data_IF_009286240567
#
_entry.id   IF_009286240567
#
_cell.length_a   1.000
_cell.length_b   1.000
_cell.length_c   1.000
_cell.angle_alpha   90.00
_cell.angle_beta   90.00
_cell.angle_gamma   90.00
#
_symmetry.space_group_name_H-M   'P 1'
#
loop_
_entity.id
_entity.type
_entity.pdbx_description
1 polymer ?
#
# COMPACT_ATOMS: atom_id res chain seq x y z
N UNK A 1 14.14 6.40 -18.91
CA UNK A 1 14.36 4.94 -18.24
C UNK A 1 13.38 4.51 -17.64
N UNK A 2 12.58 3.43 -18.21
CA UNK A 2 11.46 2.79 -18.01
C UNK A 2 11.69 2.51 -16.67
N UNK A 3 11.02 2.59 -15.68
CA UNK A 3 11.39 2.34 -13.85
C UNK A 3 10.54 0.81 -13.96
N UNK A 4 8.81 0.53 -14.24
CA UNK A 4 8.12 -0.18 -14.04
C UNK A 4 8.82 -1.65 -14.34
N UNK A 5 9.29 -1.66 -15.32
CA UNK A 5 10.16 -3.35 -15.11
C UNK A 5 11.27 -3.42 -13.73
N UNK A 6 11.75 -2.60 -13.36
CA UNK A 6 12.32 -3.04 -12.27
C UNK A 6 11.88 -2.44 -11.00
N UNK A 7 10.48 -2.11 -10.90
CA UNK A 7 9.55 -2.39 -9.52
C UNK A 7 8.58 -3.69 -9.18
N UNK A 8 8.80 -3.96 -10.84
CA UNK A 8 8.19 -5.15 -11.08
C UNK A 8 9.11 -6.57 -10.50
N UNK A 9 10.35 -6.28 -10.96
CA UNK A 9 11.44 -7.74 -10.26
C UNK A 9 11.60 -6.87 -9.20
N UNK A 10 11.89 -5.90 -8.45
CA UNK A 10 11.88 -6.03 -7.33
C UNK A 10 10.73 -6.59 -6.32
N UNK A 11 9.44 -6.10 -6.45
CA UNK A 11 8.00 -7.00 -6.24
C UNK A 11 8.08 -8.45 -6.42
N UNK A 12 8.69 -9.03 -7.16
CA UNK A 12 8.61 -10.43 -7.42
C UNK A 12 9.74 -11.32 -6.49
N UNK A 13 10.99 -10.74 -5.98
CA UNK A 13 11.65 -11.38 -5.24
C UNK A 13 11.31 -11.20 -3.96
N UNK A 14 10.66 -10.85 -3.47
CA UNK A 14 10.04 -10.99 -1.95
C UNK A 14 8.77 -11.96 -1.70
N UNK A 15 8.21 -12.30 -2.34
CA UNK A 15 7.28 -12.90 -2.01
C UNK A 15 7.41 -14.39 -1.75
N UNK A 16 8.53 -14.27 -3.06
CA UNK A 16 9.69 -15.65 -2.62
C UNK A 16 10.53 -15.73 -1.51
N UNK A 17 11.02 -14.69 -1.10
CA UNK A 17 11.54 -15.04 0.32
C UNK A 17 10.31 -15.09 1.73
N UNK A 18 9.53 -14.24 1.16
CA UNK A 18 8.90 -14.31 2.68
C UNK A 18 7.28 -14.80 2.46
N UNK A 19 7.06 -16.15 1.39
CA UNK A 19 6.22 -16.70 1.14
C UNK A 19 5.28 -17.38 2.38
N UNK A 20 5.89 -17.64 3.22
CA UNK A 20 5.18 -18.89 4.76
C UNK A 20 4.52 -17.13 5.31
N UNK A 21 5.41 -15.91 5.38
CA UNK A 21 4.58 -14.92 5.97
C UNK A 21 3.25 -14.38 5.18
N UNK A 22 3.45 -14.20 3.82
CA UNK A 22 2.38 -13.53 3.40
C UNK A 22 1.21 -14.84 2.86
N UNK A 23 1.25 -16.03 3.52
CA UNK A 23 0.62 -17.34 3.55
C UNK A 23 0.07 -17.03 5.29
N UNK A 24 0.21 -16.51 5.91
CA UNK A 24 -0.17 -16.66 7.27
C UNK A 24 -0.76 -15.30 7.45
N UNK A 25 -0.58 -14.01 6.90
CA UNK A 25 -1.16 -13.22 6.75
C UNK A 25 -2.67 -12.86 6.46
N UNK A 26 -2.84 -13.51 5.07
CA UNK A 26 -4.06 -14.02 4.62
C UNK A 26 -4.63 -12.77 3.45
N UNK A 27 -3.45 -12.40 3.08
CA UNK A 27 -3.88 -11.16 2.45
C UNK A 27 -4.24 -10.86 1.03
N UNK A 28 -3.04 -11.67 0.80
CA UNK A 28 -2.75 -12.39 -0.87
C UNK A 28 -3.50 -13.41 -1.18
N UNK A 29 -4.66 -13.48 -1.39
CA UNK A 29 -5.97 -14.18 -2.70
C UNK A 29 -4.47 -15.24 -3.33
N UNK A 30 -4.50 -16.67 -3.52
CA UNK A 30 -3.42 -16.89 -4.20
C UNK A 30 -2.06 -16.69 -4.75
N UNK A 31 -1.66 -16.31 -3.78
CA UNK A 31 0.05 -15.93 -3.53
C UNK A 31 1.06 -16.92 -4.27
N UNK A 32 0.61 -18.53 -4.49
CA UNK A 32 1.16 -19.30 -5.70
C UNK A 32 1.17 -18.66 -7.05
N UNK A 33 0.17 -17.81 -7.35
CA UNK A 33 0.03 -17.21 -8.84
C UNK A 33 0.59 -15.79 -8.94
N UNK A 34 0.70 -15.40 -8.11
CA UNK A 34 1.31 -14.02 -7.87
C UNK A 34 2.67 -13.81 -8.51
N UNK A 35 4.05 -14.85 -8.06
CA UNK A 35 4.81 -15.23 -9.42
C UNK A 35 4.35 -15.11 -10.60
N UNK A 36 3.49 -15.92 -11.22
CA UNK A 36 3.15 -16.10 -12.87
C UNK A 36 2.34 -14.22 -13.22
N UNK A 37 1.95 -13.47 -12.48
CA UNK A 37 1.28 -12.36 -12.73
C UNK A 37 2.03 -11.14 -12.72
N UNK A 38 3.46 -11.30 -12.14
CA UNK A 38 4.47 -10.33 -11.88
C UNK A 38 5.75 -10.46 -12.81
N UNK A 39 6.08 -11.81 -13.31
CA UNK A 39 7.06 -11.86 -14.49
C UNK A 39 6.45 -11.62 -15.74
N UNK A 40 7.00 -10.57 -15.82
CA UNK A 40 7.24 -10.18 -17.33
C UNK A 40 8.95 -10.00 -18.05
N UNK A 41 8.62 -10.79 -18.73
CA UNK A 41 9.85 -11.23 -19.73
C UNK A 41 10.37 -10.38 -20.77
N UNK A 42 9.27 -9.66 -21.03
CA UNK A 42 9.63 -9.03 -22.08
C UNK A 42 9.22 -7.31 -21.28
N UNK A 43 10.21 -6.48 -21.84
CA UNK A 43 10.36 -5.02 -21.71
C UNK A 43 9.11 -4.30 -23.02
N UNK A 44 8.41 -3.96 -22.28
CA UNK A 44 7.06 -3.58 -22.87
C UNK A 44 5.86 -3.51 -22.31
N UNK A 45 4.51 -2.81 -23.22
CA UNK A 45 3.19 -2.71 -22.52
C UNK A 45 2.77 -4.19 -21.88
N UNK A 46 2.24 -4.57 -20.77
CA UNK A 46 1.91 -5.71 -20.44
C UNK A 46 0.49 -5.99 -20.72
N UNK A 47 -0.27 -7.09 -20.93
CA UNK A 47 -1.29 -7.68 -20.32
C UNK A 47 -2.40 -7.03 -19.34
N UNK A 48 -3.61 -6.91 -19.62
CA UNK A 48 -4.64 -6.15 -18.02
C UNK A 48 -4.21 -7.67 -17.82
N UNK A 49 -3.96 -8.95 -17.51
CA UNK A 49 -3.63 -10.03 -16.13
C UNK A 49 -2.54 -9.35 -15.86
N UNK A 50 -1.59 -8.86 -16.26
CA UNK A 50 -0.67 -8.55 -15.56
C UNK A 50 -0.75 -7.34 -14.61
N UNK A 51 -1.47 -6.17 -14.86
CA UNK A 51 -1.81 -5.18 -13.68
C UNK A 51 -1.98 -5.67 -12.34
N UNK A 52 -1.33 -4.99 -12.07
CA UNK A 52 -0.90 -4.54 -10.17
C UNK A 52 -2.73 -4.28 -9.48
N UNK A 53 -2.91 -4.62 -9.03
CA UNK A 53 -4.41 -4.21 -8.33
C UNK A 53 -3.91 -4.15 -7.24
N UNK A 54 -4.93 -3.10 -6.29
CA UNK A 54 -5.34 -2.91 -4.70
C UNK A 54 -5.91 -4.38 -4.11
N UNK A 55 -5.88 -4.55 -2.99
CA UNK A 55 -4.91 -4.19 -1.66
C UNK A 55 -3.60 -4.68 -2.20
N UNK A 56 -3.58 -5.98 -2.62
CA UNK A 56 -2.34 -7.00 -2.99
C UNK A 56 -1.09 -6.19 -2.83
N UNK A 57 -1.03 -4.76 -3.96
CA UNK A 57 0.08 -4.04 -4.46
C UNK A 57 0.33 -3.51 -3.59
N UNK A 58 -0.22 -3.28 -2.54
CA UNK A 58 0.04 -1.94 -1.19
C UNK A 58 0.75 -2.91 -0.27
N UNK A 59 0.21 -4.21 0.13
CA UNK A 59 0.84 -4.92 0.88
C UNK A 59 2.29 -5.20 0.50
N UNK A 60 2.51 -5.96 -0.86
CA UNK A 60 3.76 -6.28 -1.30
C UNK A 60 5.14 -5.24 -1.23
N UNK A 61 4.46 -3.77 -1.83
CA UNK A 61 5.28 -2.11 -1.93
C UNK A 61 5.61 -2.02 -0.62
N UNK A 62 4.44 -1.80 0.97
CA UNK A 62 5.10 -1.82 1.93
C UNK A 62 6.06 -2.57 2.61
N UNK A 63 5.97 -4.09 2.26
CA UNK A 63 7.09 -5.15 2.70
C UNK A 63 8.40 -4.80 2.22
N UNK A 64 7.88 -4.98 0.85
CA UNK A 64 9.64 -5.09 -0.45
C UNK A 64 10.45 -3.74 0.02
N UNK A 65 9.86 -2.52 0.08
CA UNK A 65 10.37 -0.96 0.43
C UNK A 65 10.81 -0.63 1.91
N UNK A 66 9.74 -1.10 2.99
CA UNK A 66 9.62 -1.03 4.28
C UNK A 66 9.12 0.42 4.29
N UNK A 67 8.31 0.99 3.59
CA UNK A 67 8.03 2.47 3.37
C UNK A 67 5.94 2.28 4.09
N UNK A 68 6.01 3.25 3.99
CA UNK A 68 4.44 3.27 4.45
C UNK A 68 3.77 3.64 2.45
N UNK A 69 2.54 2.84 2.43
CA UNK A 69 1.87 3.43 1.26
C UNK A 69 0.30 3.58 1.60
N UNK A 70 0.01 4.65 0.73
CA UNK A 70 -0.79 5.50 0.77
C UNK A 70 -2.11 6.07 -0.07
N UNK A 71 -2.89 4.98 -0.27
CA UNK A 71 -3.60 5.09 -1.52
C UNK A 71 -4.88 5.17 -1.29
N UNK A 72 -5.43 6.49 -2.63
CA UNK A 72 -6.44 6.96 -2.32
C UNK A 72 -7.55 6.88 -3.54
N UNK A 73 -8.50 6.00 -3.93
CA UNK A 73 -9.59 5.80 -5.03
C UNK A 73 -10.85 6.16 -4.53
N UNK A 74 -11.33 6.62 -6.22
CA UNK A 74 -12.91 7.33 -5.40
C UNK A 74 -13.93 6.69 -4.95
N UNK A 75 -13.67 4.80 -4.82
CA UNK A 75 -14.55 4.13 -3.99
C UNK A 75 -14.29 3.51 -2.62
N UNK A 76 -12.64 3.65 -2.41
CA UNK A 76 -12.20 2.99 -1.52
C UNK A 76 -10.63 3.95 -1.64
N UNK A 77 -9.73 4.01 -0.30
CA UNK A 77 -8.50 4.35 0.02
C UNK A 77 -8.39 3.45 1.05
N UNK A 78 -7.08 2.97 1.00
CA UNK A 78 -6.54 2.51 2.09
C UNK A 78 -4.46 2.85 2.67
N UNK A 79 -4.56 2.41 3.47
CA UNK A 79 -3.39 2.53 4.22
C UNK A 79 -2.64 1.02 4.55
N UNK A 80 -0.98 1.42 3.96
CA UNK A 80 -0.79 0.03 4.11
C UNK A 80 0.97 0.55 4.65
N UNK A 81 1.20 -0.26 6.11
CA UNK A 81 2.10 0.06 6.94
C UNK A 81 2.95 -1.71 6.77
N UNK A 82 4.38 -1.36 6.96
CA UNK A 82 4.81 -2.56 7.13
C UNK A 82 4.35 -3.02 7.97
N UNK A 83 4.42 -4.80 8.31
CA UNK A 83 4.19 -4.88 9.36
C UNK A 83 5.78 -5.95 10.45
N UNK A 84 6.58 -6.29 9.44
CA UNK A 84 7.33 -6.76 9.53
C UNK A 84 9.13 -5.57 10.29
N UNK A 85 8.94 -3.99 10.08
CA UNK A 85 9.46 -3.21 10.11
C UNK A 85 9.49 -2.06 11.36
N UNK A 86 10.37 -1.61 11.87
CA UNK A 86 10.08 -0.13 12.48
C UNK A 86 9.76 1.15 11.86
N UNK A 87 9.03 2.13 12.04
CA UNK A 87 9.41 3.02 11.35
C UNK A 87 11.04 4.34 11.30
N UNK A 88 11.54 4.25 10.12
CA UNK A 88 13.06 5.08 9.90
C UNK A 88 12.32 6.47 9.52
N UNK A 89 13.25 6.92 9.12
CA UNK A 89 13.09 8.18 7.99
C UNK A 89 12.87 7.68 6.75
N UNK A 90 11.92 6.98 6.59
CA UNK A 90 11.57 6.44 5.49
C UNK A 90 10.39 7.61 4.71
N UNK A 91 10.21 7.49 3.68
CA UNK A 91 9.42 8.67 2.77
C UNK A 91 8.24 7.74 2.30
N UNK A 92 6.85 8.39 2.40
CA UNK A 92 5.66 7.67 2.20
C UNK A 92 5.73 7.64 0.71
N UNK A 93 5.21 6.80 0.25
CA UNK A 93 4.51 6.42 -1.12
C UNK A 93 3.33 6.97 -1.19
N UNK A 94 2.32 8.05 -1.81
CA UNK A 94 1.21 8.22 -2.44
C UNK A 94 1.19 8.13 -3.61
N UNK A 95 -0.34 7.40 -3.59
CA UNK A 95 -0.81 6.87 -4.73
C UNK A 95 -2.33 7.14 -5.04
N UNK A 96 -2.66 7.81 -6.17
CA UNK A 96 -4.03 7.78 -6.42
C UNK A 96 -4.40 6.87 -7.58
N UNK A 97 -5.41 6.33 -7.68
CA UNK A 97 -6.70 5.59 -8.80
C UNK A 97 -7.53 7.29 -9.63
N UNK A 98 -7.07 6.95 -10.47
CA UNK A 98 -8.04 7.43 -11.62
C UNK A 98 -9.49 6.67 -12.08
N UNK A 99 -10.29 7.33 -12.39
CA UNK A 99 -11.62 6.65 -12.79
C UNK A 99 -11.17 5.82 -14.32
N UNK A 100 -10.22 5.53 -15.11
CA UNK A 100 -9.72 5.09 -16.38
C UNK A 100 -8.86 4.07 -15.42
N UNK A 101 -8.70 3.38 -14.30
CA UNK A 101 -8.15 2.21 -13.73
C UNK A 101 -6.65 2.44 -13.75
N UNK A 102 -5.96 3.89 -13.67
CA UNK A 102 -5.08 4.09 -13.98
C UNK A 102 -4.17 4.87 -12.37
N UNK A 103 -3.02 4.44 -12.04
CA UNK A 103 -2.46 4.82 -11.10
C UNK A 103 -1.28 5.68 -11.15
N UNK A 104 -1.51 7.34 -10.14
CA UNK A 104 -0.69 8.07 -10.31
C UNK A 104 0.10 8.49 -9.08
N UNK A 105 1.07 8.78 -8.99
CA UNK A 105 2.19 9.43 -7.65
C UNK A 105 1.10 10.77 -7.32
N UNK A 106 1.02 10.49 -6.12
CA UNK A 106 0.55 12.18 -5.64
C UNK A 106 1.86 12.69 -4.85
N UNK A 107 1.95 14.20 -4.81
CA UNK A 107 2.84 15.01 -4.29
C UNK A 107 1.69 15.59 -2.83
N UNK A 108 1.59 15.41 -1.67
CA UNK A 108 1.11 15.39 -0.44
C UNK A 108 2.03 16.70 -0.57
N UNK A 109 0.89 17.95 0.19
CA UNK A 109 1.73 19.65 0.39
C UNK A 109 2.26 19.41 1.98
N UNK A 110 1.67 18.76 2.78
CA UNK A 110 2.61 18.31 4.09
C UNK A 110 2.50 17.12 4.19
N UNK A 111 3.86 16.24 4.16
CA UNK A 111 3.73 15.03 4.11
C UNK A 111 3.70 14.50 6.25
N UNK A 112 3.32 15.52 6.93
CA UNK A 112 3.85 14.95 8.25
C UNK A 112 1.90 15.49 8.54
N UNK A 113 1.07 15.84 7.66
CA UNK A 113 -0.05 16.07 8.60
C UNK A 113 -0.91 16.45 6.96
N UNK A 114 -1.52 15.08 7.15
CA UNK A 114 -2.98 14.59 5.63
C UNK A 114 -3.79 14.19 5.90
N UNK A 115 -4.81 13.99 5.42
CA UNK A 115 -5.87 12.81 5.18
C UNK A 115 -5.61 11.47 5.10
N UNK A 116 -4.96 10.87 6.35
CA UNK A 116 -4.77 9.27 6.07
C UNK A 116 -5.98 8.62 6.10
N UNK A 117 -6.11 7.59 4.83
CA UNK A 117 -7.09 6.25 4.98
C UNK A 117 -7.06 5.62 5.91
N UNK A 118 -7.83 4.98 6.42
CA UNK A 118 -8.28 3.48 6.86
C UNK A 118 -7.09 3.31 6.59
N UNK A 119 -6.09 2.22 8.17
CA UNK A 119 -5.39 0.80 7.44
C UNK A 119 -6.08 -0.18 7.83
N UNK A 120 -5.48 -1.67 7.03
CA UNK A 120 -5.93 -2.86 7.13
C UNK A 120 -6.05 -3.50 8.23
N UNK A 121 -7.36 -4.09 8.00
CA UNK A 121 -8.35 -4.10 10.04
C UNK A 121 -7.33 -5.30 10.34
N UNK A 122 -6.80 -6.05 10.25
CA UNK A 122 -5.90 -7.60 10.74
C UNK A 122 -4.15 -6.74 11.02
N UNK A 123 -3.84 -5.60 10.48
CA UNK A 123 -2.16 -5.32 10.24
C UNK A 123 -1.86 -5.19 11.66
N UNK A 124 -2.62 -4.74 12.48
CA UNK A 124 -2.00 -5.19 13.92
C UNK A 124 -2.04 -5.87 14.78
N UNK A 125 -2.76 -6.88 13.73
CA UNK A 125 -2.80 -8.35 14.55
C UNK A 125 -1.44 -9.38 14.14
N UNK A 126 -0.93 -9.19 12.43
CA UNK A 126 0.01 -9.58 12.03
C UNK A 126 1.24 -9.01 12.23
N UNK A 127 1.15 -7.61 12.55
CA UNK A 127 2.61 -6.36 12.79
C UNK A 127 3.40 -7.27 14.17
N UNK A 128 4.49 -6.65 13.89
CA UNK A 128 5.73 -7.30 14.84
C UNK A 128 5.43 -6.07 15.80
N UNK A 129 5.93 -6.21 17.43
CA UNK A 129 5.73 -5.06 17.84
C UNK A 129 6.71 -3.89 17.75
N UNK A 130 7.45 -4.51 16.94
CA UNK A 130 8.60 -2.95 16.39
C UNK A 130 7.65 -1.93 15.18
N UNK A 131 7.12 -2.96 14.84
CA UNK A 131 6.14 -2.33 13.79
C UNK A 131 4.52 -1.46 14.14
N UNK A 132 4.05 -1.97 15.37
CA UNK A 132 2.99 -0.91 15.77
C UNK A 132 3.70 0.30 15.58
N UNK A 133 4.78 1.01 15.86
CA UNK A 133 5.32 2.31 15.89
C UNK A 133 4.95 2.89 14.78
N UNK A 134 4.49 2.66 13.68
CA UNK A 134 4.12 3.39 12.46
C UNK A 134 2.71 3.96 12.86
N UNK A 135 1.78 3.02 13.38
CA UNK A 135 0.85 4.27 13.85
C UNK A 135 0.80 5.19 14.53
N UNK A 136 1.49 5.09 15.53
CA UNK A 136 1.63 5.99 16.31
C UNK A 136 2.30 7.17 15.34
N UNK A 137 3.25 6.85 14.34
CA UNK A 137 3.99 8.12 13.59
C UNK A 137 3.10 8.96 12.89
N UNK A 138 1.98 8.25 12.18
CA UNK A 138 0.92 8.62 11.44
C UNK A 138 0.18 8.85 12.32
N UNK A 139 -0.32 8.92 13.87
CA UNK A 139 -1.38 9.16 14.59
C UNK A 139 -1.68 10.56 14.46
N UNK A 140 -1.10 11.19 13.74
CA UNK A 140 -1.88 12.98 13.83
C UNK A 140 -2.78 13.17 12.66
N UNK A 141 -2.41 12.24 11.71
CA UNK A 141 -2.94 12.35 10.45
C UNK A 141 -4.32 11.70 10.36
N UNK A 142 -4.47 10.40 11.24
CA UNK A 142 -5.63 9.61 11.68
C UNK A 142 -6.18 10.50 12.32
N UNK A 143 -5.84 11.34 13.71
CA UNK A 143 -6.82 12.43 14.16
C UNK A 143 -7.10 13.18 13.61
N UNK A 144 -6.83 13.58 12.11
CA UNK A 144 -7.41 14.87 11.31
C UNK A 144 -8.31 14.05 10.32
N UNK A 145 -8.54 12.75 9.70
CA UNK A 145 -9.29 11.89 9.55
C UNK A 145 -10.55 12.17 9.81
N UNK A 146 -10.29 11.51 10.92
CA UNK A 146 -11.86 11.33 12.02
C UNK A 146 -12.46 12.92 12.13
N UNK A 147 -11.59 14.11 12.63
CA UNK A 147 -11.92 15.55 12.58
C UNK A 147 -12.92 15.83 11.25
N UNK A 148 -12.12 15.68 9.90
CA UNK A 148 -12.62 16.02 8.87
C UNK A 148 -14.00 15.49 8.88
N UNK A 149 -14.22 13.82 8.60
CA UNK A 149 -15.22 12.69 8.84
C UNK A 149 -16.61 13.45 10.08
N UNK A 150 -16.03 14.02 10.81
CA UNK A 150 -17.13 14.28 11.58
C UNK A 150 -17.50 15.91 11.42
N UNK A 151 -16.84 16.98 10.64
CA UNK A 151 -17.04 18.24 10.44
C UNK A 151 -18.32 18.19 8.98
N UNK A 152 -17.68 16.88 8.44
CA UNK A 152 -18.39 16.89 6.99
C UNK A 152 -19.69 16.24 6.63
N UNK A 153 -19.57 16.17 7.88
CA UNK A 153 -20.97 14.32 7.95
C UNK A 153 -20.53 13.32 7.03
N UNK A 154 -20.42 12.01 7.45
CA UNK A 154 -19.95 10.69 6.89
C UNK A 154 -19.90 10.46 5.54
N UNK A 155 -21.23 11.04 5.07
CA UNK A 155 -21.52 10.36 3.48
C UNK A 155 -20.66 11.20 2.54
N UNK A 156 -20.06 12.34 3.37
CA UNK A 156 -19.41 13.37 1.91
C UNK A 156 -17.73 12.84 1.99
N UNK A 157 -17.05 12.10 3.53
CA UNK A 157 -15.49 11.84 3.38
C UNK A 157 -15.36 10.17 3.02
N UNK A 158 -15.32 9.87 1.79
CA UNK A 158 -15.21 8.40 1.59
C UNK A 158 -13.76 8.34 1.59
N UNK A 159 -12.63 8.46 2.56
CA UNK A 159 -11.50 7.70 2.36
C UNK A 159 -11.09 6.80 2.50
#
# INVERSE_FOLDING_TARGET
MDVAPLVHKEIYADPQAQLEFYLNQGFVDEIEKVPQRIDIEKLGPCDIAHWMSMPTTGNLMSEVYNWPVFYYGKYWSQTFFPSTTLPKNNPPIFLGLTETWHFVVLKIKDEDLFPMAQFEKNWEWIATPEAIQWENRYLRCFDLTERLKMETGFDKCTF
#
